data_IF_762968464514
#
_entry.id   IF_762968464514
#
_cell.length_a   1.000
_cell.length_b   1.000
_cell.length_c   1.000
_cell.angle_alpha   90.00
_cell.angle_beta   90.00
_cell.angle_gamma   90.00
#
_symmetry.space_group_name_H-M   'P 1'
#
loop_
_entity.id
_entity.type
_entity.pdbx_description
1 polymer ?
#
# COMPACT_ATOMS: atom_id res chain seq x y z
N UNK A 1 -19.15 -6.20 4.71
CA UNK A 1 -17.99 -5.78 3.42
C UNK A 1 -17.16 -5.03 4.15
N UNK A 2 -16.49 -4.66 3.64
CA UNK A 2 -15.10 -3.87 3.87
C UNK A 2 -15.64 -2.27 4.11
N UNK A 3 -16.43 -1.42 2.74
CA UNK A 3 -16.79 -0.77 3.50
C UNK A 3 -17.96 -0.35 5.04
N UNK A 4 -18.74 -1.46 4.61
CA UNK A 4 -18.99 -1.50 5.93
C UNK A 4 -18.48 -0.99 7.51
N UNK A 5 -17.27 -1.78 7.61
CA UNK A 5 -16.50 -1.25 8.60
C UNK A 5 -15.71 -0.02 8.96
N UNK A 6 -15.81 0.36 7.55
CA UNK A 6 -15.04 1.61 7.42
C UNK A 6 -16.08 2.51 7.90
N UNK A 7 -17.62 2.31 7.50
CA UNK A 7 -18.35 3.32 7.75
C UNK A 7 -18.76 3.11 9.30
N UNK A 8 -18.82 1.92 9.80
CA UNK A 8 -18.74 1.95 11.17
C UNK A 8 -17.65 2.36 12.22
N UNK A 9 -16.36 2.67 12.12
CA UNK A 9 -15.38 3.16 12.59
C UNK A 9 -15.53 4.74 12.63
N UNK A 10 -15.68 5.17 11.42
CA UNK A 10 -16.14 6.53 11.26
C UNK A 10 -16.96 7.04 11.92
N UNK A 11 -18.26 6.42 11.67
CA UNK A 11 -19.54 6.83 12.82
C UNK A 11 -18.91 7.16 14.08
N UNK A 12 -18.37 6.00 14.76
CA UNK A 12 -17.84 6.01 16.08
C UNK A 12 -16.69 7.19 16.22
N UNK A 13 -16.14 8.12 15.09
CA UNK A 13 -15.02 8.96 15.29
C UNK A 13 -13.63 8.33 14.89
N UNK A 14 -13.58 7.13 15.30
CA UNK A 14 -12.28 6.30 14.73
C UNK A 14 -12.15 6.42 13.32
N UNK A 15 -11.04 7.47 12.80
CA UNK A 15 -10.53 7.28 11.31
C UNK A 15 -10.03 6.24 11.03
N UNK A 16 -10.21 5.04 9.98
CA UNK A 16 -9.21 4.09 9.56
C UNK A 16 -7.83 4.75 8.98
N UNK A 17 -6.94 4.21 9.42
CA UNK A 17 -5.74 4.61 8.90
C UNK A 17 -4.74 3.70 7.96
N UNK A 18 -4.77 2.04 8.36
CA UNK A 18 -4.22 1.10 7.20
C UNK A 18 -4.78 0.28 7.32
N UNK A 19 -5.16 -0.52 6.25
CA UNK A 19 -5.26 -2.05 5.53
C UNK A 19 -4.23 -2.55 5.28
N UNK A 20 -4.09 -3.70 5.83
CA UNK A 20 -2.98 -4.32 5.57
C UNK A 20 -3.36 -5.79 4.56
N UNK A 21 -2.40 -5.83 3.32
CA UNK A 21 -2.48 -7.01 2.72
C UNK A 21 -1.46 -8.20 3.76
N UNK A 22 -2.32 -9.49 3.45
CA UNK A 22 -1.96 -10.57 4.08
C UNK A 22 -0.89 -10.84 3.35
N UNK A 23 0.58 -11.37 4.36
CA UNK A 23 1.31 -12.10 3.70
C UNK A 23 0.51 -13.77 3.68
N UNK A 24 1.26 -14.44 2.32
CA UNK A 24 0.48 -15.95 2.29
C UNK A 24 1.39 -16.56 3.08
N UNK A 25 0.58 -17.51 3.75
CA UNK A 25 1.22 -18.65 5.03
C UNK A 25 0.49 -19.67 4.67
N UNK A 26 1.12 -20.78 5.29
CA UNK A 26 0.70 -21.89 5.11
C UNK A 26 -0.86 -22.17 5.78
N UNK A 27 -1.33 -21.51 6.60
CA UNK A 27 -2.51 -21.49 7.25
C UNK A 27 -3.71 -20.73 6.91
N UNK A 28 -3.18 -19.56 5.87
CA UNK A 28 -4.31 -18.60 5.27
C UNK A 28 -4.36 -18.62 3.43
N UNK A 29 -3.78 -19.55 2.77
CA UNK A 29 -3.46 -19.53 1.68
C UNK A 29 -4.80 -19.50 0.77
N UNK A 30 -5.62 -19.91 1.79
CA UNK A 30 -7.18 -19.99 0.63
C UNK A 30 -8.04 -18.71 1.02
N UNK A 31 -7.76 -17.89 1.65
CA UNK A 31 -7.71 -16.13 2.15
C UNK A 31 -6.98 -15.28 1.28
N UNK A 32 -5.86 -16.03 0.79
CA UNK A 32 -5.13 -15.08 0.33
C UNK A 32 -5.45 -14.47 -1.08
N UNK A 33 -5.57 -13.24 -1.23
CA UNK A 33 -5.87 -12.43 -2.19
C UNK A 33 -4.60 -11.83 -3.32
N UNK A 34 -4.75 -12.10 -4.87
CA UNK A 34 -3.29 -11.24 -4.79
C UNK A 34 -3.60 -9.76 -4.94
N UNK A 35 -1.87 -9.07 -4.94
CA UNK A 35 -2.13 -7.75 -4.61
C UNK A 35 -2.95 -6.61 -5.34
N UNK A 36 -3.38 -6.67 -6.44
CA UNK A 36 -4.01 -6.80 -7.52
C UNK A 36 -5.34 -6.56 -7.11
N UNK A 37 -5.66 -7.32 -6.90
CA UNK A 37 -7.04 -7.72 -6.61
C UNK A 37 -7.97 -7.21 -5.22
N UNK A 38 -6.96 -7.41 -3.98
CA UNK A 38 -7.03 -6.84 -2.91
C UNK A 38 -7.08 -5.41 -2.59
N UNK A 39 -6.23 -4.94 -3.63
CA UNK A 39 -5.84 -3.60 -4.15
C UNK A 39 -7.52 -3.13 -4.77
N UNK A 40 -7.73 -3.11 -5.31
CA UNK A 40 -9.25 -3.31 -6.22
C UNK A 40 -10.09 -3.35 -5.73
N UNK A 41 -10.38 -4.12 -4.83
CA UNK A 41 -11.88 -4.51 -3.45
C UNK A 41 -11.49 -3.44 -2.86
N UNK A 42 -10.14 -3.16 -2.23
CA UNK A 42 -10.08 -1.98 -1.29
C UNK A 42 -10.70 -0.57 -1.99
N UNK A 43 -10.05 -0.30 -3.65
CA UNK A 43 -10.52 0.87 -3.79
C UNK A 43 -12.15 0.99 -3.79
N UNK A 44 -12.84 -0.24 -4.51
CA UNK A 44 -14.31 -0.14 -4.45
C UNK A 44 -14.78 0.47 -2.89
N UNK A 45 -14.20 -0.44 -2.28
CA UNK A 45 -14.74 -0.18 -0.60
C UNK A 45 -14.55 1.32 -0.29
N UNK A 46 -13.83 2.22 -0.37
CA UNK A 46 -13.75 3.36 -0.67
C UNK A 46 -14.41 4.36 -1.42
N UNK A 47 -14.88 4.00 -2.36
CA UNK A 47 -16.04 4.34 -3.27
C UNK A 47 -17.40 4.63 -2.56
N UNK A 48 -17.31 3.84 -1.27
CA UNK A 48 -18.79 3.63 -0.57
C UNK A 48 -18.59 4.43 0.50
N UNK A 49 -17.52 4.95 0.63
CA UNK A 49 -17.21 5.63 2.25
C UNK A 49 -17.07 7.24 1.88
N UNK A 50 -17.27 8.37 2.69
CA UNK A 50 -16.65 9.50 2.79
C UNK A 50 -16.38 10.07 3.54
N UNK A 51 -15.84 11.17 3.66
CA UNK A 51 -14.67 12.10 4.58
C UNK A 51 -13.55 11.15 5.16
N UNK A 52 -13.93 10.71 6.75
CA UNK A 52 -12.68 10.47 7.20
C UNK A 52 -12.79 9.02 6.70
N UNK A 53 -13.34 8.57 6.48
CA UNK A 53 -13.64 6.91 6.02
C UNK A 53 -13.17 6.67 4.67
N UNK A 54 -12.39 7.46 3.63
CA UNK A 54 -11.81 7.70 2.65
C UNK A 54 -10.49 7.51 2.91
N UNK A 55 -10.18 8.10 4.05
CA UNK A 55 -8.33 8.31 4.19
C UNK A 55 -7.40 6.60 4.39
N UNK A 56 -8.07 5.57 4.83
CA UNK A 56 -7.27 4.42 5.04
C UNK A 56 -5.97 4.20 3.44
N UNK A 57 -5.14 4.06 4.10
CA UNK A 57 -3.48 3.31 2.92
C UNK A 57 -3.83 2.01 2.64
N UNK A 58 -3.91 1.37 1.72
CA UNK A 58 -3.61 -0.02 1.49
C UNK A 58 -1.99 -0.04 1.83
N UNK A 59 -1.58 -0.93 2.75
CA UNK A 59 -0.25 -1.45 2.75
C UNK A 59 0.03 -2.82 3.04
N UNK A 60 1.43 -3.31 3.32
CA UNK A 60 2.08 -3.97 3.38
C UNK A 60 3.05 -3.87 4.23
N UNK A 61 3.18 -4.59 5.37
CA UNK A 61 4.46 -4.59 6.46
C UNK A 61 5.60 -5.88 5.69
N UNK A 62 6.45 -5.38 5.05
CA UNK A 62 7.72 -5.97 4.51
C UNK A 62 9.14 -5.87 4.89
N UNK A 63 10.36 -7.26 5.23
CA UNK A 63 10.99 -6.77 5.77
C UNK A 63 11.79 -5.58 5.28
N UNK A 64 12.02 -5.21 4.36
CA UNK A 64 12.47 -3.92 3.39
C UNK A 64 11.37 -2.25 4.33
N UNK A 65 10.84 -2.79 4.94
CA UNK A 65 9.61 -1.79 4.87
C UNK A 65 8.01 -1.84 4.94
N UNK A 66 7.52 -0.26 5.27
CA UNK A 66 6.11 -0.42 5.27
C UNK A 66 5.50 0.19 3.95
N UNK A 67 5.19 -0.53 3.25
CA UNK A 67 5.01 -0.44 1.38
C UNK A 67 3.43 0.11 1.81
N UNK A 68 3.52 0.81 0.80
CA UNK A 68 1.77 1.23 0.64
C UNK A 68 1.31 1.11 -1.15
N UNK A 69 0.84 0.58 -1.46
CA UNK A 69 0.29 0.20 -2.80
C UNK A 69 -0.59 1.89 -3.10
N UNK A 70 -0.24 2.59 -3.98
CA UNK A 70 -0.74 4.11 -4.19
C UNK A 70 -1.89 3.45 -5.63
N UNK A 71 -1.56 2.80 -6.72
CA UNK A 71 -2.30 3.35 -8.00
C UNK A 71 -1.70 2.02 -8.23
N UNK A 72 -2.83 1.77 -9.61
CA UNK A 72 -2.51 0.60 -10.46
C UNK A 72 -3.25 1.08 -12.19
N UNK A 73 -2.50 1.03 -13.13
CA UNK A 73 -3.22 1.36 -14.04
C UNK A 73 -3.34 -0.21 -15.07
N UNK A 74 -3.50 0.12 -16.55
CA UNK A 74 -4.01 -1.04 -17.39
C UNK A 74 -1.93 -1.89 -17.16
N UNK A 75 -0.91 -1.25 -17.16
CA UNK A 75 -0.12 -1.87 -17.50
C UNK A 75 1.36 -1.75 -16.06
N UNK A 76 0.66 -0.91 -15.28
CA UNK A 76 1.66 -0.25 -14.05
C UNK A 76 1.05 -0.77 -12.86
N UNK A 77 1.54 -1.13 -11.81
CA UNK A 77 1.10 -0.98 -10.13
C UNK A 77 2.26 -0.04 -9.00
N UNK A 78 1.72 0.67 -8.76
CA UNK A 78 2.42 2.10 -7.75
C UNK A 78 2.54 1.57 -6.95
N UNK A 79 3.77 1.94 -6.14
CA UNK A 79 3.96 1.29 -4.99
C UNK A 79 4.88 2.56 -4.18
N UNK A 80 4.74 3.04 -2.68
CA UNK A 80 5.35 4.25 -1.79
C UNK A 80 5.77 3.48 -0.82
N UNK A 81 7.37 3.36 -0.34
CA UNK A 81 7.61 3.20 0.97
C UNK A 81 6.73 4.15 1.74
N UNK A 82 6.36 4.24 2.88
CA UNK A 82 5.51 4.91 4.41
C UNK A 82 7.08 4.49 5.29
N UNK A 83 6.93 3.98 5.32
CA UNK A 83 8.62 3.21 6.56
C UNK A 83 9.32 2.44 5.50
N UNK A 84 11.31 2.66 5.86
CA UNK A 84 11.98 1.97 5.31
C UNK A 84 12.97 1.82 5.97
N UNK A 85 13.45 0.70 5.83
CA UNK A 85 14.16 -0.10 6.85
C UNK A 85 16.08 0.54 6.35
N UNK A 86 16.09 1.42 4.85
CA UNK A 86 17.22 2.16 5.08
C UNK A 86 16.34 3.61 4.59
N UNK A 87 16.80 4.41 5.24
CA UNK A 87 16.59 5.70 5.52
C UNK A 87 16.64 6.28 4.37
N UNK A 88 17.44 6.53 3.27
CA UNK A 88 16.93 6.78 1.84
C UNK A 88 15.98 7.00 1.01
N UNK A 89 15.69 5.23 1.70
CA UNK A 89 14.34 4.69 0.93
C UNK A 89 12.65 4.87 1.33
N UNK A 90 13.01 5.93 2.43
CA UNK A 90 11.77 6.61 2.81
C UNK A 90 11.16 7.59 2.04
N UNK A 91 9.62 7.00 1.56
CA UNK A 91 8.77 7.73 0.86
C UNK A 91 9.33 7.72 -0.57
N UNK A 92 10.52 6.95 -0.77
CA UNK A 92 10.73 6.14 -2.30
C UNK A 92 9.41 5.80 -2.90
N UNK A 93 9.47 5.97 -4.28
CA UNK A 93 8.32 5.75 -5.30
C UNK A 93 8.77 5.05 -6.11
N UNK A 94 8.04 3.76 -6.37
CA UNK A 94 8.40 2.41 -7.30
C UNK A 94 7.08 2.47 -8.17
N UNK A 95 7.49 2.31 -9.72
CA UNK A 95 6.76 1.22 -10.35
C UNK A 95 7.55 0.27 -11.18
N UNK A 96 6.00 -0.89 -10.98
CA UNK A 96 6.51 -2.45 -11.61
C UNK A 96 5.35 -2.76 -12.72
N UNK A 97 5.47 -3.41 -13.57
CA UNK A 97 4.98 -4.42 -14.85
C UNK A 97 3.88 -4.56 -13.49
N UNK A 98 2.31 -4.85 -14.21
CA UNK A 98 1.06 -5.43 -13.43
C UNK A 98 1.84 -7.08 -13.49
N UNK A 99 1.19 -7.54 -12.91
CA UNK A 99 1.49 -9.38 -11.94
C UNK A 99 0.44 -10.11 -11.55
N UNK A 100 -0.68 -9.97 -12.38
CA UNK A 100 -2.20 -10.75 -11.60
C UNK A 100 -2.00 -11.78 -10.06
N UNK A 101 -0.92 -12.53 -10.36
CA UNK A 101 -0.56 -13.58 -9.53
C UNK A 101 -0.05 -13.30 -8.39
N UNK A 102 0.63 -11.89 -8.16
CA UNK A 102 1.37 -11.99 -7.19
C UNK A 102 1.12 -11.50 -6.25
N UNK A 103 1.16 -12.50 -5.10
CA UNK A 103 0.69 -12.57 -3.58
C UNK A 103 1.44 -11.44 -2.86
N UNK A 104 2.47 -11.08 -3.13
CA UNK A 104 3.16 -10.36 -2.46
C UNK A 104 3.95 -9.31 -2.93
N UNK A 105 4.64 -8.59 -2.49
CA UNK A 105 6.10 -7.50 -3.00
C UNK A 105 6.69 -7.99 -3.82
N UNK A 106 7.37 -9.24 -3.22
CA UNK A 106 8.46 -9.89 -3.58
C UNK A 106 8.32 -10.93 -4.92
N UNK A 107 7.23 -10.97 -5.27
CA UNK A 107 6.59 -11.26 -6.43
C UNK A 107 6.62 -10.39 -7.91
N UNK A 108 6.97 -9.41 -7.66
CA UNK A 108 7.37 -7.65 -8.38
C UNK A 108 8.99 -7.64 -8.29
N UNK A 109 9.61 -8.04 -9.89
CA UNK A 109 11.01 -8.25 -9.31
C UNK A 109 11.78 -7.39 -10.10
N UNK A 110 11.29 -6.49 -10.94
CA UNK A 110 12.48 -5.62 -11.48
C UNK A 110 11.50 -3.80 -11.70
N UNK A 111 11.26 -3.09 -10.37
CA UNK A 111 11.10 -1.86 -11.08
C UNK A 111 11.15 -1.65 -12.73
N UNK A 112 10.13 -0.90 -12.78
CA UNK A 112 10.65 0.08 -14.50
C UNK A 112 11.14 1.27 -13.90
N UNK A 113 10.78 1.66 -12.46
CA UNK A 113 10.96 3.01 -12.71
C UNK A 113 10.74 3.57 -10.99
N UNK A 114 12.14 4.15 -10.15
CA UNK A 114 11.80 4.13 -9.42
C UNK A 114 12.68 6.14 -8.90
N UNK A 115 11.99 5.88 -7.64
CA UNK A 115 12.72 7.40 -7.46
C UNK A 115 12.71 7.81 -5.88
N UNK A 116 13.83 8.16 -5.65
CA UNK A 116 13.94 8.26 -4.14
C UNK A 116 13.57 9.94 -3.72
N UNK A 117 13.31 10.35 -2.49
CA UNK A 117 12.86 11.59 -2.31
C UNK A 117 14.38 12.31 -1.87
N UNK A 118 14.82 13.51 -2.58
CA UNK A 118 16.28 14.36 -1.91
C UNK A 118 15.58 15.23 -1.03
N UNK A 119 15.78 14.70 0.08
CA UNK A 119 15.98 15.09 1.08
C UNK A 119 16.65 16.78 0.82
N UNK A 120 16.60 17.69 0.62
CA UNK A 120 17.67 18.96 0.15
C UNK A 120 18.22 19.23 1.43
N UNK A 121 20.05 19.41 1.67
CA UNK A 121 20.73 19.58 2.76
C UNK A 121 20.27 20.31 3.68
N UNK A 122 19.11 20.63 4.48
CA UNK A 122 19.26 22.01 5.18
C UNK A 122 20.68 21.96 5.89
N UNK A 123 21.36 22.86 5.33
CA UNK A 123 22.59 23.43 5.74
C UNK A 123 21.93 23.86 7.28
N UNK A 124 22.52 22.62 8.18
CA UNK A 124 22.80 22.79 9.73
C UNK A 124 24.12 23.81 9.85
N UNK A 125 24.18 24.81 9.59
CA UNK A 125 25.41 25.62 9.65
C UNK A 125 25.07 26.35 11.02
N UNK A 126 25.32 26.07 11.92
CA UNK A 126 25.65 26.90 13.13
C UNK A 126 24.82 27.93 13.80
#
# INVERSE_FOLDING_TARGET
MLSELFRQLSFIGIAPYYVFQCRPTLGNRHFALPVEEAYQIFEEAKKNCSGLAKRPHFVMSHKTGKIAIVGLDDEYIYFKYHQAAVYEDIGKFMVFERNPDAMWFDDYSVPVREKRIEWGKNDVSS
#
